data_IF_164195707898
#
_entry.id   IF_164195707898
#
_cell.length_a   1.000
_cell.length_b   1.000
_cell.length_c   1.000
_cell.angle_alpha   90.00
_cell.angle_beta   90.00
_cell.angle_gamma   90.00
#
_symmetry.space_group_name_H-M   'P 1'
#
loop_
_entity.id
_entity.type
_entity.pdbx_description
1 polymer ?
#
# COMPACT_ATOMS: atom_id res chain seq x y z
N UNK A 1 0.41 0.12 20.71
CA UNK A 1 -0.52 -0.76 21.58
C UNK A 1 -0.44 -2.39 21.09
N UNK A 2 -0.60 -3.05 21.88
CA UNK A 2 -0.36 -4.96 21.44
C UNK A 2 -1.60 -4.82 21.32
N UNK A 3 -1.89 -5.69 20.10
CA UNK A 3 -3.18 -5.89 19.41
C UNK A 3 -3.49 -7.30 20.32
N UNK A 4 -2.65 -7.64 20.99
CA UNK A 4 -3.38 -9.23 21.28
C UNK A 4 -4.68 -9.37 22.04
N UNK A 5 -5.03 -8.48 22.51
CA UNK A 5 -6.96 -8.73 23.48
C UNK A 5 -7.40 -7.63 22.96
N UNK A 6 -8.30 -7.45 22.06
CA UNK A 6 -8.88 -6.72 21.18
C UNK A 6 -10.05 -8.08 20.59
N UNK A 7 -11.13 -7.51 21.31
CA UNK A 7 -12.61 -8.17 20.88
C UNK A 7 -12.98 -8.56 19.17
N UNK A 8 -12.94 -9.68 19.03
CA UNK A 8 -13.39 -9.68 17.37
C UNK A 8 -13.73 -8.82 16.60
N UNK A 9 -14.94 -8.19 17.24
CA UNK A 9 -16.31 -7.24 17.33
C UNK A 9 -15.69 -5.70 16.88
N UNK A 10 -13.99 -5.50 17.25
CA UNK A 10 -13.65 -4.28 17.55
C UNK A 10 -13.01 -3.57 16.71
N UNK A 11 -12.35 -2.31 15.96
CA UNK A 11 -11.63 -1.95 14.94
C UNK A 11 -10.62 -1.15 15.78
N UNK A 12 -9.47 -1.84 15.24
CA UNK A 12 -7.97 -1.85 15.26
C UNK A 12 -7.89 -0.21 15.79
N UNK A 13 -8.29 0.62 15.26
CA UNK A 13 -8.29 2.29 15.42
C UNK A 13 -8.80 2.66 16.20
N UNK A 14 -9.66 2.10 16.41
CA UNK A 14 -10.64 3.08 17.39
C UNK A 14 -10.84 2.23 18.71
N UNK A 15 -10.19 1.02 18.90
CA UNK A 15 -10.56 0.75 19.94
C UNK A 15 -12.10 0.03 20.53
N UNK A 16 -12.78 0.12 19.56
CA UNK A 16 -14.09 -0.45 19.89
C UNK A 16 -15.31 -0.67 18.90
N UNK A 17 -16.55 -0.94 18.69
CA UNK A 17 -17.11 -1.91 17.89
C UNK A 17 -17.59 -0.44 16.92
N UNK A 18 -16.76 0.89 17.04
CA UNK A 18 -17.28 1.36 15.77
C UNK A 18 -16.47 2.19 15.31
N UNK A 19 -16.29 1.81 13.52
CA UNK A 19 -15.42 2.61 12.84
C UNK A 19 -14.76 3.77 12.84
N UNK A 20 -14.05 4.23 12.58
CA UNK A 20 -13.47 5.48 12.89
C UNK A 20 -14.06 6.49 11.74
N UNK A 21 -14.59 7.78 11.62
CA UNK A 21 -15.35 8.30 10.70
C UNK A 21 -13.58 8.75 9.77
N UNK A 22 -13.61 8.69 8.48
CA UNK A 22 -12.55 9.01 7.66
C UNK A 22 -11.99 10.56 7.46
N UNK A 23 -12.91 11.15 8.11
CA UNK A 23 -12.05 12.57 8.30
C UNK A 23 -11.41 12.90 9.12
N UNK A 24 -11.57 12.26 10.53
CA UNK A 24 -10.60 11.90 11.36
C UNK A 24 -9.44 11.10 11.04
N UNK A 25 -9.39 10.41 10.69
CA UNK A 25 -7.99 9.65 9.69
C UNK A 25 -7.13 10.88 9.61
N UNK A 26 -7.51 11.24 8.60
CA UNK A 26 -6.96 12.90 8.09
C UNK A 26 -6.82 13.94 9.23
N UNK A 27 -7.24 14.14 10.06
CA UNK A 27 -7.19 14.96 11.08
C UNK A 27 -5.83 14.48 12.01
N UNK A 28 -6.11 13.15 12.62
CA UNK A 28 -5.16 12.66 13.36
C UNK A 28 -3.70 12.47 13.00
N UNK A 29 -3.80 12.25 11.68
CA UNK A 29 -3.00 12.30 10.45
C UNK A 29 -1.99 13.36 10.30
N UNK A 30 -2.85 14.82 9.92
CA UNK A 30 -2.05 15.91 10.00
C UNK A 30 -1.37 16.14 11.34
N UNK A 31 -1.66 16.10 12.52
CA UNK A 31 -1.69 16.40 13.88
C UNK A 31 -0.28 15.85 14.18
N UNK A 32 0.03 14.50 14.04
CA UNK A 32 0.92 13.48 13.45
C UNK A 32 2.36 14.48 12.74
N UNK A 33 1.85 14.26 11.69
CA UNK A 33 3.04 14.88 10.76
C UNK A 33 3.35 16.57 11.43
N UNK A 34 2.76 17.53 11.75
CA UNK A 34 2.64 18.75 12.69
C UNK A 34 3.98 18.34 14.02
N UNK A 35 3.54 17.34 14.62
CA UNK A 35 4.61 16.97 16.00
C UNK A 35 5.80 16.26 15.33
N UNK A 36 6.09 15.26 14.45
CA UNK A 36 6.96 15.08 13.70
C UNK A 36 7.45 16.19 12.34
N UNK A 37 7.22 17.67 12.28
CA UNK A 37 7.44 18.45 11.75
C UNK A 37 7.53 17.91 10.21
N UNK A 38 6.88 16.88 9.74
CA UNK A 38 6.92 16.45 8.42
C UNK A 38 5.62 17.68 7.74
N UNK A 39 6.17 17.56 5.84
CA UNK A 39 5.05 18.36 5.47
C UNK A 39 3.78 17.62 5.50
N UNK A 40 2.99 18.62 5.14
CA UNK A 40 1.53 18.43 5.05
C UNK A 40 1.17 17.25 3.76
N UNK A 41 0.39 16.10 4.74
CA UNK A 41 0.10 15.26 3.24
C UNK A 41 -1.12 14.59 3.32
N UNK A 42 -1.99 13.79 2.81
CA UNK A 42 -2.95 13.49 2.99
C UNK A 42 -2.91 12.10 3.29
N UNK A 43 -4.12 11.22 4.39
CA UNK A 43 -3.44 10.03 4.72
C UNK A 43 -3.16 9.00 3.94
N UNK A 44 -3.76 8.88 2.42
CA UNK A 44 -3.43 8.15 1.26
C UNK A 44 -2.18 7.99 0.72
N UNK A 45 -1.34 9.10 1.02
CA UNK A 45 0.07 9.14 0.75
C UNK A 45 0.88 7.63 1.54
N UNK A 46 0.20 7.42 2.45
CA UNK A 46 0.94 5.62 3.56
C UNK A 46 0.64 4.74 2.38
N UNK A 47 -0.97 4.62 1.66
CA UNK A 47 -1.17 3.56 1.03
C UNK A 47 -0.57 3.69 -0.50
N UNK A 48 -0.23 5.06 -1.08
CA UNK A 48 1.12 5.08 -2.11
C UNK A 48 2.73 4.95 -1.67
N UNK A 49 2.93 4.91 -0.67
CA UNK A 49 4.29 4.71 0.08
C UNK A 49 4.24 3.29 0.34
N UNK A 50 3.01 2.42 0.36
CA UNK A 50 3.23 0.92 0.43
C UNK A 50 3.68 0.37 -0.82
N UNK A 51 2.46 0.84 -1.85
CA UNK A 51 2.43 0.47 -3.32
C UNK A 51 3.88 0.73 -4.18
N UNK A 52 5.22 1.81 -3.72
CA UNK A 52 5.94 1.85 -4.33
C UNK A 52 6.93 0.95 -3.69
N UNK A 53 6.93 1.20 -2.53
CA UNK A 53 7.71 0.00 -1.58
C UNK A 53 7.91 -1.79 -2.12
N UNK A 54 6.14 -1.45 -2.27
CA UNK A 54 6.16 -3.31 -2.34
C UNK A 54 6.78 -3.31 -4.48
N UNK A 55 6.41 -2.57 -4.86
CA UNK A 55 6.77 -2.35 -6.27
C UNK A 55 8.61 -2.77 -6.67
N UNK A 56 9.04 -1.61 -5.58
CA UNK A 56 10.40 -1.74 -5.82
C UNK A 56 11.50 -3.40 -4.75
N UNK A 57 10.56 -3.80 -4.24
CA UNK A 57 10.75 -5.19 -3.98
C UNK A 57 10.20 -6.50 -4.80
N UNK A 58 10.05 -6.28 -5.92
CA UNK A 58 9.45 -6.99 -7.47
C UNK A 58 8.39 -7.74 -6.96
N UNK A 59 7.32 -7.32 -6.22
CA UNK A 59 5.81 -7.49 -6.25
C UNK A 59 5.34 -7.23 -7.50
N UNK A 60 4.51 -8.44 -8.05
CA UNK A 60 3.83 -7.70 -9.82
C UNK A 60 2.80 -6.94 -8.79
N UNK A 61 2.24 -6.31 -10.19
CA UNK A 61 1.21 -4.95 -9.96
C UNK A 61 0.01 -5.88 -9.88
N UNK A 62 -0.63 -6.80 -10.14
CA UNK A 62 -1.87 -7.59 -9.83
C UNK A 62 -2.15 -7.66 -8.69
N UNK A 63 -0.84 -8.66 -8.24
CA UNK A 63 -0.78 -9.30 -6.40
C UNK A 63 -0.93 -7.85 -5.65
N UNK A 64 -0.13 -7.17 -5.88
CA UNK A 64 -0.41 -5.88 -5.61
C UNK A 64 -2.37 -5.08 -5.25
N UNK A 65 -2.06 -5.15 -6.35
CA UNK A 65 -3.62 -4.13 -7.23
C UNK A 65 -4.78 -4.87 -5.74
N UNK A 66 -4.72 -7.06 -5.47
CA UNK A 66 -5.37 -8.07 -4.62
C UNK A 66 -5.32 -6.97 -3.50
N UNK A 67 -4.04 -7.07 -3.03
CA UNK A 67 -3.50 -6.50 -1.79
C UNK A 67 -4.49 -5.46 -1.10
N UNK A 68 -4.15 -4.42 -2.21
CA UNK A 68 -4.66 -3.03 -1.74
C UNK A 68 -6.32 -2.69 -1.89
N UNK A 69 -7.03 -4.20 -2.75
CA UNK A 69 -8.73 -3.71 -2.28
C UNK A 69 -8.96 -3.28 -3.08
N UNK A 70 -8.52 -2.53 -4.26
CA UNK A 70 -9.08 -1.36 -5.10
C UNK A 70 -9.89 -2.00 -6.50
N UNK A 71 -11.64 -1.73 -6.05
CA UNK A 71 -12.14 -2.10 -6.83
C UNK A 71 -11.81 -1.34 -8.23
N UNK A 72 -10.68 -0.26 -8.47
CA UNK A 72 -11.03 0.25 -9.71
C UNK A 72 -9.13 0.16 -9.79
N UNK A 73 -8.77 -0.68 -10.56
CA UNK A 73 -7.37 -1.27 -11.00
C UNK A 73 -6.90 -0.50 -11.90
N UNK A 74 -6.92 0.60 -12.44
CA UNK A 74 -6.92 1.44 -12.97
C UNK A 74 -6.04 2.54 -12.58
N UNK A 75 -6.23 2.99 -11.46
CA UNK A 75 -5.42 3.66 -10.75
C UNK A 75 -4.05 3.57 -10.02
N UNK A 76 -3.82 2.20 -9.53
CA UNK A 76 -2.49 1.26 -9.48
C UNK A 76 -1.59 0.84 -10.32
N UNK A 77 -2.83 1.01 -11.84
CA UNK A 77 -1.79 0.54 -12.97
C UNK A 77 -1.11 1.46 -13.57
N UNK A 78 -1.47 2.66 -13.51
CA UNK A 78 -1.50 3.80 -14.41
C UNK A 78 -0.33 4.57 -13.79
N UNK A 79 -0.59 4.81 -12.40
CA UNK A 79 0.60 5.36 -11.35
C UNK A 79 2.30 4.85 -11.37
N UNK A 80 2.23 3.27 -11.36
CA UNK A 80 2.90 2.63 -11.00
C UNK A 80 3.49 1.33 -11.93
N UNK A 81 3.12 1.52 -13.25
CA UNK A 81 3.31 0.78 -14.74
C UNK A 81 4.45 1.41 -15.37
N UNK A 82 5.03 1.91 -14.57
CA UNK A 82 7.13 2.37 -15.17
C UNK A 82 7.75 0.83 -14.97
N UNK A 83 7.11 -0.14 -15.60
CA UNK A 83 8.21 -1.12 -15.36
C UNK A 83 9.76 -0.61 -16.13
N UNK A 84 10.20 -0.69 -15.56
CA UNK A 84 11.49 -0.15 -15.83
C UNK A 84 12.25 -1.04 -16.86
N UNK A 85 12.82 -0.35 -17.70
CA UNK A 85 13.40 -1.33 -18.47
C UNK A 85 14.33 -3.06 -17.83
N UNK A 86 14.96 -2.37 -16.74
CA UNK A 86 15.87 -3.67 -15.90
C UNK A 86 14.52 -4.77 -15.61
N UNK A 87 13.35 -4.49 -14.97
CA UNK A 87 12.35 -5.51 -14.74
C UNK A 87 11.70 -6.53 -15.87
N UNK A 88 11.57 -5.58 -17.31
CA UNK A 88 11.19 -6.07 -18.58
C UNK A 88 12.49 -7.05 -18.53
N UNK A 89 13.79 -7.00 -18.88
CA UNK A 89 14.66 -7.48 -19.08
C UNK A 89 15.14 -8.90 -17.67
N UNK A 90 14.81 -8.77 -16.65
CA UNK A 90 14.77 -10.24 -15.23
C UNK A 90 13.59 -10.75 -15.80
N UNK A 91 12.48 -10.63 -16.37
CA UNK A 91 11.33 -11.62 -17.05
C UNK A 91 11.94 -12.36 -17.70
N UNK A 92 11.41 -11.47 -18.70
CA UNK A 92 12.81 -12.05 -20.67
C UNK A 92 13.56 -13.04 -19.91
N UNK A 93 14.05 -12.83 -18.91
CA UNK A 93 15.50 -13.99 -19.14
C UNK A 93 14.90 -14.84 -18.12
N UNK A 94 14.02 -14.97 -17.24
CA UNK A 94 13.50 -15.77 -16.29
C UNK A 94 12.26 -16.98 -17.11
N UNK A 95 11.82 -16.17 -17.85
CA UNK A 95 11.02 -16.99 -19.10
C UNK A 95 11.81 -17.76 -20.18
N UNK A 96 13.21 -17.43 -20.60
CA UNK A 96 14.07 -17.53 -21.64
C UNK A 96 14.92 -18.72 -20.29
N UNK A 97 15.27 -19.41 -19.72
CA UNK A 97 15.89 -20.47 -18.94
C UNK A 97 14.45 -21.08 -18.36
N UNK A 98 13.48 -21.59 -18.03
CA UNK A 98 12.00 -22.14 -18.01
C UNK A 98 11.67 -22.65 -19.31
N UNK A 99 12.03 -22.21 -20.62
CA UNK A 99 12.31 -22.95 -21.66
C UNK A 99 13.07 -23.63 -22.42
N UNK A 100 14.33 -23.23 -21.69
CA UNK A 100 15.95 -24.05 -22.12
C UNK A 100 16.14 -25.28 -21.24
N UNK A 101 14.93 -25.64 -20.31
CA UNK A 101 15.27 -26.92 -19.29
C UNK A 101 14.36 -27.74 -19.60
#
# INVERSE_FOLDING_TARGET
>A
MSSKNLPSDFYILTGSPKPMEPRLLNYHFSKIQKELKIPYSHFHILRHTYASRAMETGTDARTLAEILGHANVKTTLSLYVHPSLKHKQECLAHSLSALAS
#
